data_IF_433928776676
#
_entry.id   IF_433928776676
#
_cell.length_a   1.000
_cell.length_b   1.000
_cell.length_c   1.000
_cell.angle_alpha   90.00
_cell.angle_beta   90.00
_cell.angle_gamma   90.00
#
_symmetry.space_group_name_H-M   'P 1'
#
loop_
_entity.id
_entity.type
_entity.pdbx_description
1 polymer ?
#
# COMPACT_ATOMS: atom_id res chain seq x y z
N UNK A 1 30.07 -8.94 10.76
CA UNK A 1 30.44 -7.64 10.52
C UNK A 1 29.27 -6.54 10.86
N UNK A 2 30.53 -5.83 11.78
CA UNK A 2 29.52 -4.36 12.16
C UNK A 2 29.71 -2.72 11.90
N UNK A 3 29.46 -2.28 12.40
CA UNK A 3 29.23 -0.92 11.86
C UNK A 3 28.18 0.02 12.93
N UNK A 4 29.17 1.36 12.96
CA UNK A 4 28.56 2.08 13.88
C UNK A 4 27.76 3.63 13.08
N UNK A 5 26.71 3.19 14.05
CA UNK A 5 25.30 4.10 12.99
C UNK A 5 26.11 5.69 13.60
N UNK A 6 26.54 6.98 12.64
CA UNK A 6 26.44 7.82 12.43
C UNK A 6 25.42 8.82 13.50
N UNK A 7 24.61 8.39 14.16
CA UNK A 7 23.37 9.46 14.75
C UNK A 7 23.43 8.92 15.90
N UNK A 8 22.98 7.61 16.38
CA UNK A 8 23.49 7.00 17.69
C UNK A 8 24.68 6.87 18.30
N UNK A 9 25.19 6.64 17.62
CA UNK A 9 27.19 6.14 18.07
C UNK A 9 26.65 4.70 18.58
N UNK A 10 25.74 4.22 18.14
CA UNK A 10 26.11 2.21 18.31
C UNK A 10 26.79 1.43 17.16
N UNK A 11 27.76 0.93 18.19
CA UNK A 11 28.16 -0.17 17.46
C UNK A 11 26.84 -1.15 16.89
N UNK A 12 26.90 -1.67 15.70
CA UNK A 12 25.39 -2.92 15.47
C UNK A 12 25.96 -3.23 14.12
N UNK A 13 25.16 -4.49 13.71
CA UNK A 13 25.48 -5.61 12.92
C UNK A 13 25.04 -4.91 11.30
N UNK A 14 25.72 -5.30 10.21
CA UNK A 14 25.53 -4.60 9.05
C UNK A 14 23.90 -4.30 9.05
N UNK A 15 23.45 -5.89 8.82
CA UNK A 15 21.73 -5.96 8.57
C UNK A 15 20.68 -4.75 9.40
N UNK A 16 21.62 -4.36 10.15
CA UNK A 16 20.50 -3.29 11.25
C UNK A 16 20.52 -1.89 10.56
N UNK A 17 21.46 -1.71 9.00
CA UNK A 17 21.07 -0.70 8.34
C UNK A 17 20.62 -0.91 7.43
N UNK A 18 20.11 -0.23 6.65
CA UNK A 18 19.61 0.73 4.98
C UNK A 18 20.67 -0.23 4.04
N UNK A 19 20.15 -0.52 3.09
CA UNK A 19 21.13 -1.31 2.14
C UNK A 19 20.51 0.38 0.96
N UNK A 20 21.76 0.77 0.00
CA UNK A 20 22.25 2.05 -0.93
C UNK A 20 21.42 0.77 -2.12
N UNK A 21 20.30 2.02 -2.57
CA UNK A 21 19.90 1.15 -4.06
C UNK A 21 20.49 2.09 -5.12
N UNK A 22 21.21 1.59 -6.15
CA UNK A 22 21.42 2.23 -6.99
C UNK A 22 22.95 2.75 -6.68
N UNK A 23 24.42 2.40 -8.05
CA UNK A 23 25.43 3.37 -7.37
C UNK A 23 26.94 2.60 -7.66
N UNK A 24 27.84 2.77 -7.98
CA UNK A 24 28.97 2.08 -8.28
C UNK A 24 30.03 2.44 -7.25
N UNK A 25 29.25 3.32 -5.80
CA UNK A 25 29.94 3.19 -4.67
C UNK A 25 30.22 2.28 -3.76
N UNK A 26 31.46 2.01 -3.09
CA UNK A 26 31.81 1.01 -2.21
C UNK A 26 31.30 0.84 -0.69
N UNK A 27 30.14 1.71 -1.11
CA UNK A 27 29.04 1.87 0.66
C UNK A 27 27.99 0.99 0.84
N UNK A 28 27.59 -0.24 0.76
CA UNK A 28 26.64 -1.01 0.28
C UNK A 28 25.59 -0.47 1.24
N UNK A 29 26.03 0.14 2.90
CA UNK A 29 24.63 0.29 3.74
C UNK A 29 25.00 2.08 4.30
N UNK A 30 23.82 2.52 4.29
CA UNK A 30 23.63 3.35 4.95
C UNK A 30 24.55 4.20 5.84
N UNK A 31 24.59 5.40 6.21
CA UNK A 31 25.29 5.49 7.60
C UNK A 31 24.25 5.25 8.53
N UNK A 32 22.91 5.59 8.57
CA UNK A 32 22.28 5.39 10.13
C UNK A 32 21.81 4.43 9.92
N UNK A 33 22.02 3.40 11.28
CA UNK A 33 20.97 2.31 11.26
C UNK A 33 18.89 2.36 10.94
N UNK A 34 18.62 1.24 10.73
CA UNK A 34 17.06 1.27 10.69
C UNK A 34 16.15 1.97 11.51
N UNK A 35 16.63 2.19 12.65
CA UNK A 35 15.80 2.71 14.08
C UNK A 35 15.75 4.08 13.74
N UNK A 36 17.50 4.53 13.22
CA UNK A 36 17.36 6.29 13.63
C UNK A 36 16.85 6.59 12.18
N UNK A 37 16.49 6.27 11.33
CA UNK A 37 16.03 6.51 9.94
C UNK A 37 14.42 6.47 10.20
N UNK A 38 14.19 5.39 10.98
CA UNK A 38 12.92 5.45 11.05
C UNK A 38 12.17 6.47 12.10
N UNK A 39 13.14 6.22 13.16
CA UNK A 39 12.21 7.59 14.46
C UNK A 39 12.53 9.52 13.57
N UNK A 40 13.29 9.68 12.76
CA UNK A 40 13.67 10.76 12.07
C UNK A 40 12.71 10.72 10.72
N UNK A 41 12.52 9.81 10.06
CA UNK A 41 11.18 10.00 9.14
C UNK A 41 10.07 10.18 10.03
N UNK A 42 9.72 9.26 11.08
CA UNK A 42 8.09 9.43 11.54
C UNK A 42 8.04 10.78 12.22
N UNK A 43 9.38 11.56 12.85
CA UNK A 43 9.37 13.39 13.33
C UNK A 43 9.18 13.77 12.30
N UNK A 44 9.87 13.97 11.26
CA UNK A 44 9.45 14.23 10.08
C UNK A 44 8.27 14.53 9.50
N UNK A 45 7.89 13.31 9.34
CA UNK A 45 6.55 13.41 8.59
C UNK A 45 5.36 14.09 9.68
N UNK A 46 5.78 13.95 11.03
CA UNK A 46 4.63 14.68 11.79
C UNK A 46 5.19 16.49 11.88
N UNK A 47 6.12 16.93 11.64
CA UNK A 47 6.56 18.09 11.51
C UNK A 47 6.46 18.62 10.51
N UNK A 48 6.29 17.90 9.35
CA UNK A 48 5.79 18.29 7.87
C UNK A 48 4.33 17.97 6.82
N UNK A 49 3.39 17.81 8.18
CA UNK A 49 1.61 17.02 7.58
C UNK A 49 1.41 17.69 6.46
N UNK A 50 1.29 18.95 6.55
CA UNK A 50 0.60 19.80 5.90
C UNK A 50 1.67 20.07 4.94
N UNK A 51 2.90 19.94 4.49
CA UNK A 51 3.48 19.85 3.09
C UNK A 51 3.48 18.67 2.55
N UNK A 52 3.05 17.60 3.16
CA UNK A 52 2.95 16.16 2.72
C UNK A 52 1.46 16.30 1.95
N UNK A 53 0.71 16.96 2.79
CA UNK A 53 -1.08 17.34 2.07
C UNK A 53 -0.84 18.39 0.38
N UNK A 54 -0.51 19.02 1.20
CA UNK A 54 0.31 20.13 -0.25
C UNK A 54 0.56 19.43 -1.38
N UNK A 55 1.90 18.65 -0.88
CA UNK A 55 2.70 17.56 -2.60
C UNK A 55 1.53 16.36 -2.93
N UNK A 56 0.82 16.17 -1.51
CA UNK A 56 -0.26 15.17 -2.41
C UNK A 56 -1.04 15.62 -3.29
N UNK A 57 -1.97 16.72 -2.81
CA UNK A 57 -2.59 17.63 -3.46
C UNK A 57 -2.51 18.30 -4.79
N UNK A 58 -1.01 18.60 -4.70
CA UNK A 58 -0.72 18.70 -6.24
C UNK A 58 -0.26 17.42 -7.27
N UNK A 59 0.19 16.48 -6.41
CA UNK A 59 0.43 15.23 -7.13
C UNK A 59 -0.85 14.68 -6.84
N UNK A 60 -2.48 15.11 -6.92
CA UNK A 60 -3.21 14.16 -7.12
C UNK A 60 -3.00 13.35 -8.64
N UNK A 61 -3.05 12.26 -8.68
CA UNK A 61 -3.28 11.36 -9.09
C UNK A 61 -4.99 11.62 -9.93
N UNK A 62 -5.35 12.35 -10.80
CA UNK A 62 -5.96 12.67 -11.12
C UNK A 62 -6.82 11.33 -12.17
N UNK A 63 -7.99 11.23 -11.97
CA UNK A 63 -8.69 10.18 -12.14
C UNK A 63 -8.09 9.28 -13.53
N UNK A 64 -8.27 10.32 -14.35
CA UNK A 64 -7.35 9.83 -15.64
C UNK A 64 -6.11 9.60 -15.18
N UNK A 65 -5.07 9.96 -14.80
CA UNK A 65 -3.95 9.29 -14.63
C UNK A 65 -3.92 7.44 -13.82
N UNK A 66 -5.20 7.68 -12.89
CA UNK A 66 -5.09 5.80 -12.09
C UNK A 66 -5.59 4.82 -13.32
N UNK A 67 -6.88 5.75 -14.14
CA UNK A 67 -7.98 4.78 -15.29
C UNK A 67 -6.26 5.16 -16.28
N UNK A 68 -5.76 5.23 -16.45
CA UNK A 68 -4.78 4.56 -17.66
C UNK A 68 -3.51 3.99 -17.51
N UNK A 69 -3.13 4.32 -16.22
CA UNK A 69 -2.56 2.88 -15.80
C UNK A 69 -2.83 1.35 -15.82
N UNK A 70 -4.15 1.68 -15.77
CA UNK A 70 -4.82 0.04 -15.83
C UNK A 70 -5.67 0.19 -17.14
N UNK A 71 -5.28 0.80 -17.80
CA UNK A 71 -5.87 0.80 -19.46
C UNK A 71 -7.16 1.02 -19.55
N UNK A 72 -8.01 1.72 -18.49
CA UNK A 72 -9.26 1.70 -18.69
C UNK A 72 -9.57 3.30 -19.44
N UNK A 73 -10.51 3.97 -19.26
CA UNK A 73 -10.75 5.57 -19.44
C UNK A 73 -11.61 5.82 -17.91
N UNK A 74 -11.91 6.94 -17.64
CA UNK A 74 -12.43 8.26 -16.51
C UNK A 74 -14.03 7.10 -17.16
N UNK A 75 -14.05 7.01 -17.77
CA UNK A 75 -16.00 6.70 -18.33
C UNK A 75 -15.91 5.62 -18.03
N UNK A 76 -14.97 4.56 -18.24
CA UNK A 76 -14.99 2.86 -17.77
C UNK A 76 -15.21 2.99 -16.12
N UNK A 77 -14.50 3.77 -15.37
CA UNK A 77 -14.33 3.83 -14.03
C UNK A 77 -15.63 4.44 -13.59
N UNK A 78 -16.06 5.31 -14.08
CA UNK A 78 -17.62 5.42 -14.05
C UNK A 78 -18.82 4.36 -13.66
N UNK A 79 -18.46 4.21 -15.15
CA UNK A 79 -19.68 2.88 -15.27
C UNK A 79 -19.34 1.61 -14.16
N UNK A 80 -18.34 0.86 -14.09
CA UNK A 80 -18.00 0.09 -12.84
C UNK A 80 -18.68 0.71 -11.59
N UNK A 81 -17.86 2.29 -11.33
CA UNK A 81 -18.16 2.43 -9.97
C UNK A 81 -20.14 2.81 -9.96
N UNK A 82 -20.38 2.92 -10.52
CA UNK A 82 -22.28 2.91 -10.64
C UNK A 82 -22.51 1.84 -10.54
N UNK A 83 -22.41 0.82 -11.62
CA UNK A 83 -22.38 -1.00 -11.05
C UNK A 83 -22.97 -1.14 -10.07
N UNK A 84 -21.60 -0.91 -9.49
CA UNK A 84 -21.28 -1.40 -7.45
C UNK A 84 -22.05 -0.62 -6.75
N UNK A 85 -23.03 0.59 -6.71
CA UNK A 85 -23.29 1.44 -6.33
C UNK A 85 -22.61 2.21 -5.12
N UNK A 86 -21.30 2.95 -5.86
CA UNK A 86 -20.36 3.29 -4.77
C UNK A 86 -19.78 2.85 -3.50
N UNK A 87 -20.14 1.38 -3.86
CA UNK A 87 -19.92 0.69 -2.65
C UNK A 87 -18.30 -0.54 -2.89
N UNK A 88 -18.16 -1.10 -2.22
CA UNK A 88 -16.86 -1.85 -2.46
C UNK A 88 -17.82 -3.60 -2.03
N UNK A 89 -17.73 -4.16 -3.34
CA UNK A 89 -18.01 -5.42 -3.30
C UNK A 89 -17.18 -6.65 -2.40
N UNK A 90 -16.44 -6.08 -1.66
CA UNK A 90 -16.19 -7.35 -0.94
C UNK A 90 -16.26 -6.81 0.86
N UNK A 91 -16.25 -5.82 1.13
CA UNK A 91 -17.18 -5.57 2.48
C UNK A 91 -17.99 -4.96 2.36
N UNK A 92 -18.75 -4.27 1.59
CA UNK A 92 -20.01 -3.76 1.49
C UNK A 92 -20.06 -2.05 1.62
N UNK A 93 -18.94 -1.63 2.32
CA UNK A 93 -18.77 -0.29 2.62
C UNK A 93 -18.77 0.92 1.55
N UNK A 94 -19.64 2.00 1.35
CA UNK A 94 -19.38 2.75 0.64
C UNK A 94 -17.97 3.60 0.73
N UNK A 95 -17.16 4.01 -0.58
CA UNK A 95 -16.38 4.57 -0.87
C UNK A 95 -16.60 5.51 -2.07
N UNK A 96 -15.60 6.19 -1.39
CA UNK A 96 -15.37 7.73 -2.19
C UNK A 96 -14.83 7.07 -3.63
N UNK A 97 -14.60 7.88 -5.02
CA UNK A 97 -14.17 7.57 -6.02
C UNK A 97 -12.42 8.09 -5.73
N UNK A 98 -12.36 9.35 -5.54
CA UNK A 98 -10.83 8.98 -5.33
C UNK A 98 -10.16 9.04 -4.10
N UNK A 99 -10.92 7.92 -3.11
CA UNK A 99 -10.22 7.30 -2.02
C UNK A 99 -10.28 5.71 -2.44
N UNK A 100 -10.81 5.02 -3.66
CA UNK A 100 -11.07 3.88 -3.99
C UNK A 100 -9.16 3.31 -4.79
N UNK A 101 -9.53 2.09 -4.92
CA UNK A 101 -8.53 1.27 -5.68
C UNK A 101 -9.01 0.93 -6.74
N UNK A 102 -8.14 0.60 -8.01
CA UNK A 102 -8.82 0.14 -9.06
C UNK A 102 -8.05 -1.31 -9.18
N UNK A 103 -9.19 -2.21 -9.31
CA UNK A 103 -8.63 -3.72 -8.93
C UNK A 103 -8.54 -4.38 -10.10
N UNK A 104 -7.28 -5.20 -10.19
CA UNK A 104 -7.35 -5.78 -11.72
C UNK A 104 -6.29 -6.74 -11.73
N UNK A 105 -6.90 -7.64 -12.21
CA UNK A 105 -5.91 -9.20 -12.32
C UNK A 105 -4.46 -9.03 -13.06
N UNK A 106 -3.69 -9.47 -11.73
CA UNK A 106 -2.15 -8.91 -12.30
C UNK A 106 -1.52 -9.90 -13.26
N UNK A 107 -2.05 -11.14 -13.56
CA UNK A 107 -1.44 -12.06 -14.53
C UNK A 107 -2.23 -11.23 -16.27
N UNK A 108 -3.45 -10.72 -15.92
CA UNK A 108 -3.88 -10.60 -17.45
C UNK A 108 -4.19 -8.86 -17.48
N UNK A 109 -4.01 -8.09 -16.35
CA UNK A 109 -4.05 -6.43 -16.65
C UNK A 109 -5.77 -6.08 -16.62
N UNK A 110 -6.40 -7.36 -16.41
CA UNK A 110 -7.97 -7.08 -16.77
C UNK A 110 -8.52 -6.37 -15.43
N UNK A 111 -8.96 -5.09 -15.14
CA UNK A 111 -10.10 -4.66 -14.72
C UNK A 111 -11.04 -5.33 -13.81
N UNK A 112 -11.77 -5.66 -12.00
CA UNK A 112 -12.12 -6.31 -12.10
C UNK A 112 -13.66 -5.55 -11.05
N UNK A 113 -12.87 -4.56 -10.57
CA UNK A 113 -14.00 -3.82 -10.32
C UNK A 113 -13.40 -2.48 -9.75
N UNK A 114 -13.92 -1.42 -8.75
CA UNK A 114 -13.68 -0.45 -7.60
C UNK A 114 -14.04 -1.23 -6.43
N UNK A 115 -12.29 -1.04 -5.43
CA UNK A 115 -12.70 -1.32 -4.23
C UNK A 115 -12.27 -0.54 -3.44
N UNK A 116 -12.41 -0.65 -2.32
CA UNK A 116 -12.04 0.50 -1.33
C UNK A 116 -10.14 -0.33 -1.03
N UNK A 117 -9.51 0.88 -0.64
CA UNK A 117 -7.80 0.42 -0.68
C UNK A 117 -7.38 -0.70 0.47
N UNK A 118 -8.41 -0.92 1.45
CA UNK A 118 -8.48 -1.90 2.36
C UNK A 118 -8.26 -3.71 1.77
N UNK A 119 -9.61 -3.58 1.03
CA UNK A 119 -9.89 -4.93 0.50
C UNK A 119 -8.62 -5.03 -0.63
N UNK A 120 -8.39 -3.85 -1.16
CA UNK A 120 -7.61 -4.75 -2.30
C UNK A 120 -6.43 -5.08 -2.23
N UNK A 121 -5.76 -4.27 -0.81
CA UNK A 121 -4.39 -4.77 -0.78
C UNK A 121 -5.12 -6.51 0.40
N UNK A 122 -5.81 -6.47 0.71
CA UNK A 122 -5.78 -7.55 1.10
C UNK A 122 -5.68 -8.92 0.02
N UNK A 123 -6.77 -8.44 -0.46
CA UNK A 123 -6.91 -9.70 -1.73
C UNK A 123 -5.38 -9.68 -2.69
N UNK A 124 -4.37 -9.14 -3.15
CA UNK A 124 -2.98 -9.09 -3.54
C UNK A 124 -2.21 -9.70 -2.34
N UNK A 125 -2.38 -9.65 -1.03
CA UNK A 125 -1.41 -9.85 0.00
C UNK A 125 -1.81 -11.42 0.22
N UNK A 126 -3.44 -11.93 -0.39
CA UNK A 126 -3.67 -13.64 -0.26
C UNK A 126 -3.33 -14.06 -1.41
N UNK A 127 -2.29 -13.52 -2.54
CA UNK A 127 -1.99 -14.05 -3.24
C UNK A 127 -3.13 -13.67 -4.72
N UNK A 128 -4.47 -13.18 -4.72
CA UNK A 128 -5.50 -12.54 -5.39
C UNK A 128 -6.06 -14.16 -5.77
N UNK A 129 -5.87 -15.40 -4.91
CA UNK A 129 -6.25 -16.54 -5.14
C UNK A 129 -7.48 -16.92 -4.12
N UNK A 130 -8.56 -17.35 -4.76
CA UNK A 130 -9.71 -17.90 -4.13
C UNK A 130 -10.08 -19.23 -3.10
N UNK A 131 -9.01 -19.43 -3.35
CA UNK A 131 -8.50 -20.90 -2.97
C UNK A 131 -7.68 -20.51 -0.85
N UNK A 132 -6.77 -19.66 -0.97
CA UNK A 132 -6.10 -18.91 0.11
C UNK A 132 -7.57 -17.90 0.57
N UNK A 133 -8.11 -17.54 -0.28
CA UNK A 133 -9.20 -16.62 0.92
C UNK A 133 -10.40 -17.51 1.53
N UNK A 134 -11.09 -18.31 0.45
CA UNK A 134 -12.12 -19.70 1.18
C UNK A 134 -11.02 -20.70 2.37
N UNK A 135 -10.11 -20.75 2.62
CA UNK A 135 -8.86 -21.41 3.71
C UNK A 135 -9.12 -20.36 4.68
N UNK A 136 -9.03 -19.47 4.19
CA UNK A 136 -8.95 -18.15 5.58
C UNK A 136 -10.20 -18.17 6.37
N UNK A 137 -11.65 -17.96 5.10
CA UNK A 137 -12.57 -18.17 5.51
C UNK A 137 -13.27 -19.28 6.77
N UNK A 138 -12.64 -20.54 6.16
CA UNK A 138 -13.19 -21.65 6.75
C UNK A 138 -12.32 -21.77 8.29
N UNK A 139 -10.90 -21.04 7.93
CA UNK A 139 -10.16 -20.84 9.25
C UNK A 139 -10.85 -20.31 10.39
N UNK A 140 -11.47 -18.79 9.73
CA UNK A 140 -12.39 -17.90 10.48
C UNK A 140 -13.61 -18.53 11.32
N UNK A 141 -14.19 -19.71 10.66
CA UNK A 141 -15.03 -20.13 11.16
C UNK A 141 -15.14 -21.46 11.83
N UNK A 142 -14.21 -21.99 11.78
CA UNK A 142 -13.67 -23.15 12.61
C UNK A 142 -13.19 -22.56 14.17
N UNK A 143 -12.43 -21.82 14.19
CA UNK A 143 -12.17 -21.00 15.28
C UNK A 143 -12.24 -20.01 15.94
N UNK A 144 -14.02 -19.72 15.64
CA UNK A 144 -15.00 -19.21 16.80
C UNK A 144 -14.80 -17.73 17.20
N UNK A 145 -13.75 -17.41 16.74
CA UNK A 145 -13.71 -15.95 17.03
C UNK A 145 -14.24 -14.62 16.25
N UNK A 146 -15.55 -14.68 15.80
CA UNK A 146 -16.03 -13.56 15.62
C UNK A 146 -16.67 -12.64 16.53
N UNK A 147 -15.95 -11.54 16.79
CA UNK A 147 -16.20 -10.10 17.45
C UNK A 147 -17.23 -9.81 16.86
N UNK A 148 -18.67 -9.41 17.30
CA UNK A 148 -19.45 -8.66 16.64
C UNK A 148 -18.85 -7.65 16.49
N UNK A 149 -19.04 -6.95 14.67
CA UNK A 149 -18.39 -5.90 14.61
C UNK A 149 -19.47 -4.22 14.79
#
# INVERSE_FOLDING_TARGET
MTKVCTKCHELKILDSFPKRSGGVTKQLYKSWCKDCHYSHNKEWRQDNQELIRQYRAKDKWTLQKRCARHGITPEEFWSIYEEQDGSCPVCDKAIEAEDSAIDHNHKTGEVRGILCKSCNRALGLLGDSPDTMFRGFTYLQDRGHYGDG
#
